data_IF_756389985248
#
_entry.id   IF_756389985248
#
_cell.length_a   1.000
_cell.length_b   1.000
_cell.length_c   1.000
_cell.angle_alpha   90.00
_cell.angle_beta   90.00
_cell.angle_gamma   90.00
#
_symmetry.space_group_name_H-M   'P 1'
#
loop_
_entity.id
_entity.type
_entity.pdbx_description
1 polymer ?
#
# COMPACT_ATOMS: atom_id res chain seq x y z
N UNK A 1 0.61 23.00 -2.94
CA UNK A 1 0.14 22.66 -4.57
C UNK A 1 -1.01 23.54 -3.98
N UNK A 2 -1.61 25.21 -4.65
CA UNK A 2 -2.83 25.37 -3.92
C UNK A 2 -3.96 25.00 -4.97
N UNK A 3 -5.47 25.17 -3.88
CA UNK A 3 -6.43 24.85 -4.59
C UNK A 3 -6.75 23.11 -4.24
N UNK A 4 -6.60 22.65 -3.56
CA UNK A 4 -6.55 21.00 -2.60
C UNK A 4 -8.28 20.70 -2.55
N UNK A 5 -8.78 19.87 -3.42
CA UNK A 5 -10.32 19.87 -3.00
C UNK A 5 -10.67 18.75 -2.12
N UNK A 6 -9.56 18.19 -1.92
CA UNK A 6 -9.79 16.53 -0.64
C UNK A 6 -9.53 15.49 -1.68
N UNK A 7 -9.19 14.40 -1.07
CA UNK A 7 -9.46 12.86 -1.50
C UNK A 7 -10.74 12.08 -1.04
N UNK A 8 -11.17 11.02 -1.70
CA UNK A 8 -11.88 10.01 -1.70
C UNK A 8 -11.74 9.22 -1.53
N UNK A 9 -12.00 7.63 -0.88
CA UNK A 9 -11.97 6.26 -1.01
C UNK A 9 -12.72 5.78 -1.52
N UNK A 10 -12.44 4.98 -2.99
CA UNK A 10 -12.70 4.19 -3.93
C UNK A 10 -13.53 3.14 -2.95
N UNK A 11 -14.63 2.80 -3.48
CA UNK A 11 -14.87 1.45 -2.80
C UNK A 11 -15.12 0.39 -3.96
N UNK A 12 -14.32 0.29 -5.14
CA UNK A 12 -13.81 -0.29 -6.00
C UNK A 12 -12.84 0.12 -6.95
N UNK A 13 -11.88 -0.77 -7.79
CA UNK A 13 -11.68 -0.35 -8.55
C UNK A 13 -11.63 -0.19 -10.21
N UNK A 14 -13.42 -0.36 -10.10
CA UNK A 14 -13.79 -0.30 -11.48
C UNK A 14 -13.77 1.19 -11.86
N UNK A 15 -12.91 1.07 -13.32
CA UNK A 15 -13.33 2.51 -14.27
C UNK A 15 -12.01 3.20 -13.94
N UNK A 16 -11.05 2.65 -12.52
CA UNK A 16 -9.67 3.05 -12.82
C UNK A 16 -8.74 2.52 -13.44
N UNK A 17 -7.88 2.65 -13.81
CA UNK A 17 -6.17 2.43 -14.17
C UNK A 17 -6.05 1.08 -13.40
N UNK A 18 -6.48 0.69 -12.19
CA UNK A 18 -6.26 -0.16 -11.60
C UNK A 18 -7.12 -1.20 -11.62
N UNK A 19 -7.96 -0.86 -12.48
CA UNK A 19 -9.63 -2.16 -12.90
C UNK A 19 -8.72 -3.63 -13.31
N UNK A 20 -9.24 -4.23 -12.10
CA UNK A 20 -8.60 -5.85 -12.08
C UNK A 20 -7.19 -6.22 -11.31
N UNK A 21 -6.54 -5.72 -10.85
CA UNK A 21 -5.53 -5.30 -10.23
C UNK A 21 -5.48 -6.68 -9.15
N UNK A 22 -4.82 -7.76 -8.67
CA UNK A 22 -4.84 -8.47 -8.07
C UNK A 22 -3.78 -8.31 -6.89
N UNK A 23 -3.37 -8.66 -6.11
CA UNK A 23 -2.36 -8.82 -4.84
C UNK A 23 -1.16 -8.70 -5.54
N UNK A 24 -0.76 -9.56 -6.94
CA UNK A 24 0.28 -9.10 -7.48
C UNK A 24 0.64 -7.94 -7.99
N UNK A 25 -0.38 -7.55 -8.71
CA UNK A 25 -0.43 -6.58 -8.99
C UNK A 25 0.41 -4.71 -8.67
N UNK A 26 -0.68 -5.02 -7.33
CA UNK A 26 -0.54 -4.19 -6.63
C UNK A 26 0.66 -4.04 -5.43
N UNK A 27 1.37 -5.38 -4.91
CA UNK A 27 2.27 -5.60 -4.41
C UNK A 27 3.96 -4.94 -5.81
N UNK A 28 3.42 -4.83 -7.06
CA UNK A 28 4.00 -4.36 -7.68
C UNK A 28 4.34 -3.02 -8.21
N UNK A 29 3.13 -2.73 -8.05
CA UNK A 29 2.72 -1.16 -8.13
C UNK A 29 3.39 -0.23 -6.85
N UNK A 30 3.26 -0.72 -5.81
CA UNK A 30 3.83 -0.10 -4.63
C UNK A 30 5.51 -0.74 -4.46
N UNK A 31 6.02 -1.71 -5.07
CA UNK A 31 7.58 -1.56 -5.30
C UNK A 31 8.16 -0.24 -7.13
N UNK A 32 7.69 -0.61 -7.65
CA UNK A 32 7.53 0.52 -8.46
C UNK A 32 7.66 2.10 -8.18
N UNK A 33 6.22 2.36 -7.11
CA UNK A 33 5.93 3.54 -6.72
C UNK A 33 7.27 4.35 -5.87
N UNK A 34 7.70 3.00 -4.52
CA UNK A 34 8.11 3.28 -3.67
C UNK A 34 9.76 2.71 -3.44
N UNK A 35 9.78 1.68 -4.21
CA UNK A 35 11.29 1.08 -4.15
C UNK A 35 12.40 1.48 -4.62
N UNK A 36 12.09 2.83 -5.13
CA UNK A 36 13.67 3.48 -5.50
C UNK A 36 13.93 4.86 -4.78
N UNK A 37 13.13 4.62 -3.76
CA UNK A 37 13.54 5.52 -2.24
C UNK A 37 14.39 4.91 -1.58
N UNK A 38 15.46 5.91 -1.60
CA UNK A 38 16.73 5.26 -0.82
C UNK A 38 16.85 5.89 1.11
N UNK A 39 16.45 4.80 1.58
CA UNK A 39 16.75 5.01 3.58
C UNK A 39 16.16 3.19 3.82
N UNK A 40 16.73 2.90 4.46
CA UNK A 40 16.94 1.81 5.33
C UNK A 40 15.27 1.58 5.97
N UNK A 41 14.74 2.34 6.68
CA UNK A 41 13.54 2.96 6.86
C UNK A 41 12.15 2.07 6.09
N UNK A 42 12.73 2.72 5.58
CA UNK A 42 12.05 3.17 3.89
C UNK A 42 11.90 1.73 2.87
N UNK A 43 12.40 1.41 2.84
CA UNK A 43 12.83 0.20 2.50
C UNK A 43 12.36 -1.45 3.14
N UNK A 44 12.62 -1.39 4.49
CA UNK A 44 11.59 -2.09 4.96
C UNK A 44 10.47 -1.77 5.34
N UNK A 45 9.79 -0.75 5.36
CA UNK A 45 8.11 -0.56 5.00
C UNK A 45 7.74 -1.20 3.85
N UNK A 46 8.39 -0.79 2.89
CA UNK A 46 7.97 -1.25 1.38
C UNK A 46 7.55 -2.24 1.23
N UNK A 47 9.25 -3.20 1.61
CA UNK A 47 8.71 -4.37 1.79
C UNK A 47 7.50 -5.53 2.78
N UNK A 48 7.57 -4.12 3.76
CA UNK A 48 6.21 -5.03 4.93
C UNK A 48 5.19 -4.65 3.86
N UNK A 49 4.65 -3.99 3.10
CA UNK A 49 3.55 -3.26 2.59
C UNK A 49 3.06 -4.50 1.24
N UNK A 50 4.12 -5.07 0.48
CA UNK A 50 4.02 -5.98 -0.25
C UNK A 50 3.96 -6.96 0.06
N UNK A 51 4.22 -7.50 1.23
CA UNK A 51 3.89 -8.68 2.16
C UNK A 51 2.64 -8.64 2.66
N UNK A 52 2.61 -7.62 2.98
CA UNK A 52 0.70 -7.04 3.74
C UNK A 52 -0.12 -7.56 2.34
N UNK A 53 0.04 -7.48 1.18
CA UNK A 53 -0.86 -7.10 0.09
C UNK A 53 -0.78 -8.76 -0.38
N UNK A 54 -0.07 -9.44 -0.43
CA UNK A 54 0.43 -10.79 -0.51
C UNK A 54 -0.12 -11.68 0.23
N UNK A 55 -0.34 -11.42 1.62
CA UNK A 55 -1.39 -12.10 2.85
C UNK A 55 -2.53 -11.68 2.81
N UNK A 56 -3.07 -10.99 1.65
CA UNK A 56 -4.34 -10.22 1.74
C UNK A 56 -4.86 -9.11 2.40
N UNK A 57 -4.07 -8.43 3.10
CA UNK A 57 -3.74 -7.21 3.17
C UNK A 57 -4.86 -6.07 2.44
N UNK A 58 -6.07 -5.50 2.05
CA UNK A 58 -6.55 -5.25 1.05
C UNK A 58 -5.89 -3.85 0.90
N UNK A 59 -6.57 -3.08 -0.32
CA UNK A 59 -5.62 -1.71 -0.83
C UNK A 59 -6.42 -0.66 -0.86
N UNK A 60 -6.19 0.40 -0.40
CA UNK A 60 -7.65 1.29 -0.47
C UNK A 60 -6.55 1.95 -1.13
N UNK A 61 -7.85 2.47 -2.76
CA UNK A 61 -7.38 3.14 -3.31
C UNK A 61 -8.45 4.80 -2.81
N UNK A 62 -7.49 5.69 -3.13
CA UNK A 62 -8.37 7.38 -3.36
C UNK A 62 -8.09 8.20 -4.28
N UNK A 63 -8.81 8.59 -4.27
CA UNK A 63 -9.09 9.70 -5.94
C UNK A 63 -8.66 11.20 -5.18
N UNK A 64 -7.80 11.69 -5.44
CA UNK A 64 -7.44 13.15 -4.98
C UNK A 64 -7.64 14.09 -6.48
N UNK A 65 -8.21 15.72 -5.85
CA UNK A 65 -8.59 16.74 -6.41
C UNK A 65 -8.07 17.28 -6.27
N UNK A 66 -8.12 18.60 -7.57
CA UNK A 66 -8.05 20.18 -7.42
C UNK A 66 -8.36 21.38 -8.56
N UNK A 67 -8.66 22.09 -8.04
CA UNK A 67 -9.41 23.34 -8.45
C UNK A 67 -8.75 23.41 -10.27
N UNK A 68 -8.01 22.77 -10.43
CA UNK A 68 -7.30 23.35 -11.61
C UNK A 68 -7.63 22.14 -12.49
N UNK A 69 -8.36 20.78 -11.87
CA UNK A 69 -8.94 19.53 -12.89
C UNK A 69 -7.88 18.52 -12.80
N UNK A 70 -6.95 18.67 -11.98
CA UNK A 70 -5.42 18.12 -11.57
C UNK A 70 -6.53 16.86 -10.82
N UNK A 71 -6.48 15.54 -10.99
CA UNK A 71 -6.41 14.25 -10.38
C UNK A 71 -5.21 13.16 -10.01
N UNK A 72 -5.57 12.88 -9.01
CA UNK A 72 -4.12 11.90 -8.80
C UNK A 72 -4.79 10.84 -8.03
N UNK A 73 -4.65 9.28 -8.02
CA UNK A 73 -4.93 8.51 -7.86
C UNK A 73 -3.82 8.27 -6.52
N UNK A 74 -4.11 8.16 -5.03
CA UNK A 74 -3.21 7.52 -4.50
C UNK A 74 -3.69 6.20 -3.52
N UNK A 75 -2.54 5.44 -3.20
CA UNK A 75 -3.00 3.85 -2.23
C UNK A 75 -2.33 3.52 -1.37
N UNK A 76 -2.98 3.01 -0.24
CA UNK A 76 -2.52 2.53 1.32
C UNK A 76 -3.00 1.20 1.44
N UNK A 77 -2.34 0.03 1.94
CA UNK A 77 -2.64 -1.00 2.76
C UNK A 77 -3.84 -0.55 3.73
N UNK A 78 -4.49 -1.08 3.93
CA UNK A 78 -5.90 -1.30 5.15
C UNK A 78 -5.23 -1.90 6.39
N UNK A 79 -6.29 -2.40 6.81
CA UNK A 79 -5.82 -2.99 8.28
C UNK A 79 -5.18 -4.39 7.88
N UNK A 80 -4.15 -5.31 8.51
CA UNK A 80 -3.72 -6.28 7.93
C UNK A 80 -4.47 -7.45 8.11
N UNK A 81 -4.32 -7.98 7.17
CA UNK A 81 -4.97 -9.31 7.35
C UNK A 81 -4.97 -9.97 8.54
N UNK A 82 -6.09 -11.14 8.88
CA UNK A 82 -5.49 -12.23 9.85
C UNK A 82 -4.52 -12.81 9.66
N UNK A 83 -4.22 -13.56 7.88
CA UNK A 83 -3.15 -14.32 7.53
C UNK A 83 -2.14 -13.50 7.27
N UNK A 84 -1.71 -11.96 7.61
CA UNK A 84 -0.45 -11.76 7.73
C UNK A 84 -0.30 -11.78 9.41
N UNK A 85 -0.92 -11.44 10.08
CA UNK A 85 -0.77 -11.00 11.44
C UNK A 85 -0.39 -12.45 12.09
N UNK A 86 -0.94 -13.65 11.10
CA UNK A 86 -0.50 -15.09 12.18
C UNK A 86 0.82 -15.02 11.22
N UNK A 87 1.02 -14.76 10.21
CA UNK A 87 2.47 -15.36 9.65
C UNK A 87 3.88 -14.79 10.54
N UNK A 88 3.19 -13.23 11.06
CA UNK A 88 3.90 -11.99 11.85
C UNK A 88 4.59 -12.91 12.81
N UNK A 89 3.43 -13.55 13.81
CA UNK A 89 2.53 -14.41 14.70
C UNK A 89 4.44 -15.28 14.93
N UNK A 90 4.10 -16.19 14.02
CA UNK A 90 5.03 -17.34 13.50
C UNK A 90 6.60 -16.70 13.42
N UNK A 91 7.06 -16.33 12.38
CA UNK A 91 8.31 -15.29 12.21
C UNK A 91 8.56 -14.99 13.80
N UNK A 92 7.89 -14.08 15.18
CA UNK A 92 8.21 -13.62 15.61
C UNK A 92 8.77 -15.01 16.71
N UNK A 93 8.17 -15.84 16.67
CA UNK A 93 8.07 -17.26 17.63
C UNK A 93 9.89 -17.78 17.27
N UNK A 94 9.73 -17.75 16.20
CA UNK A 94 10.76 -18.98 15.46
C UNK A 94 12.52 -17.78 15.29
N UNK A 95 12.43 -16.40 15.97
CA UNK A 95 13.48 -15.52 16.07
C UNK A 95 13.51 -14.56 15.35
N UNK A 96 12.65 -13.42 15.15
CA UNK A 96 12.34 -12.11 14.57
C UNK A 96 13.16 -12.02 13.26
N UNK A 97 12.36 -12.56 11.88
CA UNK A 97 12.76 -12.17 10.76
C UNK A 97 12.29 -11.22 9.99
N UNK A 98 11.34 -10.45 11.01
CA UNK A 98 10.48 -9.68 9.73
C UNK A 98 10.53 -8.17 10.70
N UNK A 99 10.28 -7.15 10.03
CA UNK A 99 10.10 -6.04 10.45
C UNK A 99 9.24 -5.44 10.23
N UNK A 100 7.95 -5.04 10.64
CA UNK A 100 6.85 -4.03 10.28
C UNK A 100 7.22 -3.15 10.29
N UNK A 101 7.51 -2.66 8.78
CA UNK A 101 8.02 -0.87 8.48
C UNK A 101 7.08 0.05 9.21
N UNK A 102 7.33 1.33 9.46
CA UNK A 102 6.67 2.59 9.88
C UNK A 102 6.46 3.21 8.22
N UNK A 103 5.47 4.01 8.08
CA UNK A 103 6.02 4.60 7.17
C UNK A 103 6.80 5.92 7.13
N UNK A 104 7.22 6.66 6.63
CA UNK A 104 8.00 7.58 6.72
C UNK A 104 7.62 8.90 6.74
#
# INVERSE_FOLDING_TARGET
MEGYLGEEELESYAGTPYEGFGPKDWALEHLEQYGGIDGEHHKIWVIDQCIRILKGTPVKLRLARWENGLKEYRFSTGNPSDEYTEWVKELKAEGYRHDEGIAP
#
